data_IF_929595192544
#
_entry.id   IF_929595192544
#
_cell.length_a   1.000
_cell.length_b   1.000
_cell.length_c   1.000
_cell.angle_alpha   90.00
_cell.angle_beta   90.00
_cell.angle_gamma   90.00
#
_symmetry.space_group_name_H-M   'P 1'
#
loop_
_entity.id
_entity.type
_entity.pdbx_description
1 polymer ?
#
# COMPACT_ATOMS: atom_id res chain seq x y z
N UNK A 1 -20.01 40.24 -17.73
CA UNK A 1 -19.21 40.67 -16.79
C UNK A 1 -18.18 39.69 -15.46
N UNK A 2 -19.85 38.54 -15.86
CA UNK A 2 -19.63 37.88 -14.08
C UNK A 2 -18.64 36.64 -14.54
N UNK A 3 -17.82 36.60 -15.55
CA UNK A 3 -17.03 35.54 -15.93
C UNK A 3 -15.62 36.15 -15.33
N UNK A 4 -15.28 37.04 -15.69
CA UNK A 4 -13.91 37.77 -14.74
C UNK A 4 -13.72 37.76 -13.40
N UNK A 5 -15.38 38.33 -12.87
CA UNK A 5 -14.90 38.29 -11.54
C UNK A 5 -14.40 36.74 -10.44
N UNK A 6 -14.66 35.72 -11.23
CA UNK A 6 -15.00 34.08 -10.90
C UNK A 6 -13.37 33.64 -11.00
N UNK A 7 -12.66 34.38 -11.86
CA UNK A 7 -11.29 33.94 -12.17
C UNK A 7 -10.24 34.76 -11.24
N UNK A 8 -10.44 35.46 -11.03
CA UNK A 8 -9.39 36.80 -9.98
C UNK A 8 -10.10 36.50 -8.41
N UNK A 9 -10.96 35.15 -7.94
CA UNK A 9 -11.36 34.86 -6.76
C UNK A 9 -10.72 33.34 -6.64
N UNK A 10 -10.57 32.57 -7.60
CA UNK A 10 -9.83 31.18 -7.75
C UNK A 10 -8.16 31.56 -7.44
N UNK A 11 -7.82 32.79 -7.79
CA UNK A 11 -6.20 33.49 -8.21
C UNK A 11 -5.95 33.97 -6.63
N UNK A 12 -6.77 34.20 -5.65
CA UNK A 12 -6.00 35.14 -4.63
C UNK A 12 -6.77 33.65 -3.45
N UNK A 13 -6.91 32.64 -3.34
CA UNK A 13 -7.00 31.51 -2.69
C UNK A 13 -5.86 30.81 -2.64
N UNK A 14 -4.84 30.51 -3.54
CA UNK A 14 -3.35 29.84 -3.77
C UNK A 14 -2.29 30.90 -3.26
N UNK A 15 -2.07 31.78 -2.66
CA UNK A 15 -1.88 32.96 -2.08
C UNK A 15 -1.99 33.34 -0.72
N UNK A 16 -2.47 32.54 0.07
CA UNK A 16 -2.52 33.00 2.27
C UNK A 16 -1.63 32.31 1.92
N UNK A 17 -0.64 33.59 2.94
CA UNK A 17 0.53 33.31 3.32
C UNK A 17 0.32 31.74 4.73
N UNK A 18 1.14 30.99 4.41
CA UNK A 18 1.27 30.19 5.70
C UNK A 18 1.33 31.07 6.81
N UNK A 19 0.49 30.92 7.84
CA UNK A 19 0.91 31.45 9.14
C UNK A 19 2.18 31.51 9.76
N UNK A 20 2.33 32.75 10.12
CA UNK A 20 3.37 32.72 10.43
C UNK A 20 3.81 32.56 12.29
N UNK A 21 4.18 31.76 12.20
CA UNK A 21 4.33 31.29 13.38
C UNK A 21 5.05 29.69 13.46
N UNK A 22 6.20 29.53 13.42
CA UNK A 22 6.89 28.18 13.08
C UNK A 22 6.80 27.13 14.07
N UNK A 23 5.52 26.76 14.17
CA UNK A 23 5.18 25.41 14.92
C UNK A 23 5.76 24.48 13.77
N UNK A 24 7.47 24.01 14.29
CA UNK A 24 7.76 22.32 14.04
C UNK A 24 7.04 21.69 14.03
N UNK A 25 6.36 20.92 12.70
CA UNK A 25 5.53 19.74 12.67
C UNK A 25 6.25 18.55 13.83
N UNK A 26 5.26 17.77 14.53
CA UNK A 26 5.56 17.42 15.46
C UNK A 26 5.80 15.37 14.55
N UNK A 27 6.97 15.17 15.29
CA UNK A 27 7.74 14.10 14.71
C UNK A 27 6.73 13.19 14.77
N UNK A 28 6.57 12.07 14.06
CA UNK A 28 5.72 10.93 13.92
C UNK A 28 6.40 9.12 13.79
N UNK A 29 6.40 9.02 14.84
CA UNK A 29 7.23 7.78 16.07
C UNK A 29 6.03 6.73 15.27
N UNK A 30 6.94 5.61 14.70
CA UNK A 30 6.13 4.12 14.71
C UNK A 30 6.14 3.52 16.07
N UNK A 31 5.20 4.20 17.17
CA UNK A 31 5.32 3.20 18.43
C UNK A 31 5.16 1.77 18.20
N UNK A 32 4.43 0.96 17.70
CA UNK A 32 4.09 -0.59 17.46
C UNK A 32 3.63 -0.78 16.74
N UNK A 33 3.58 -2.40 15.98
CA UNK A 33 3.37 -2.90 14.94
C UNK A 33 2.58 -4.52 15.19
N UNK A 34 1.43 -4.46 14.57
CA UNK A 34 0.94 -6.03 14.98
C UNK A 34 0.29 -6.77 13.40
N UNK A 35 0.69 -7.67 13.50
CA UNK A 35 -0.01 -8.17 11.92
C UNK A 35 -0.29 -10.01 12.37
N UNK A 36 -1.34 -10.15 11.87
CA UNK A 36 -2.11 -11.85 11.95
C UNK A 36 -1.14 -12.80 10.75
N UNK A 37 -1.42 -13.93 10.62
CA UNK A 37 -0.90 -14.78 9.54
C UNK A 37 -2.27 -14.52 8.72
N UNK A 38 -1.57 -14.52 7.08
CA UNK A 38 -2.76 -14.62 6.45
C UNK A 38 -3.50 -15.47 6.14
N UNK A 39 -4.60 -15.73 5.64
CA UNK A 39 -5.39 -16.60 5.32
C UNK A 39 -6.33 -16.74 4.30
N UNK A 40 -6.67 -17.57 3.35
CA UNK A 40 -7.49 -17.61 2.03
C UNK A 40 -8.76 -18.03 3.19
N UNK A 41 -9.69 -17.33 1.91
CA UNK A 41 -11.49 -17.07 2.03
C UNK A 41 -11.63 -18.46 2.98
N UNK A 42 -12.95 -18.40 3.89
CA UNK A 42 -12.93 -19.76 4.43
C UNK A 42 -11.80 -19.96 5.29
N UNK A 43 -10.56 -20.14 5.66
CA UNK A 43 -9.84 -20.45 6.50
C UNK A 43 -9.15 -18.89 7.32
N UNK A 44 -9.58 -18.39 7.69
CA UNK A 44 -9.31 -17.38 8.35
C UNK A 44 -10.48 -17.13 9.72
N UNK A 45 -10.05 -16.54 10.84
CA UNK A 45 -10.61 -16.26 11.92
C UNK A 45 -11.81 -15.00 11.14
N UNK A 46 -12.96 -14.47 11.85
CA UNK A 46 -13.29 -13.41 11.73
C UNK A 46 -12.83 -11.95 11.31
N UNK A 47 -13.47 -10.95 10.74
CA UNK A 47 -12.66 -9.80 10.56
C UNK A 47 -12.41 -8.60 12.09
N UNK A 48 -13.48 -9.29 12.91
CA UNK A 48 -13.01 -8.37 13.88
C UNK A 48 -12.46 -9.28 15.19
N UNK A 49 -12.09 -10.78 15.33
CA UNK A 49 -10.89 -11.62 15.54
C UNK A 49 -9.68 -11.07 15.09
N UNK A 50 -9.38 -11.44 14.03
CA UNK A 50 -8.18 -10.55 13.19
C UNK A 50 -7.87 -9.27 13.60
N UNK A 51 -8.53 -8.25 13.49
CA UNK A 51 -8.36 -7.20 13.84
C UNK A 51 -7.85 -6.72 15.11
N UNK A 52 -8.93 -7.51 16.48
CA UNK A 52 -8.27 -7.25 17.86
C UNK A 52 -6.71 -8.35 17.86
N UNK A 53 -6.97 -9.91 17.28
CA UNK A 53 -5.18 -10.02 17.34
C UNK A 53 -4.11 -8.72 16.81
N UNK A 54 -4.18 -8.26 15.86
CA UNK A 54 -3.37 -7.10 15.26
C UNK A 54 -3.26 -6.30 16.78
N UNK A 55 -4.52 -5.46 16.50
CA UNK A 55 -4.25 -4.55 17.52
C UNK A 55 -2.88 -5.12 19.24
N UNK A 56 -3.67 -5.67 19.52
CA UNK A 56 -2.89 -6.88 20.79
C UNK A 56 -1.46 -6.52 20.64
N UNK A 57 -0.94 -6.92 19.46
CA UNK A 57 0.30 -7.22 18.67
C UNK A 57 1.25 -6.06 18.91
N UNK A 58 0.45 -4.73 18.16
CA UNK A 58 1.03 -3.70 18.39
C UNK A 58 1.34 -2.95 19.33
N UNK A 59 0.24 -2.68 20.20
CA UNK A 59 0.00 -2.57 21.86
C UNK A 59 1.30 -3.04 22.63
N UNK A 60 1.10 -4.63 22.53
CA UNK A 60 2.19 -5.48 23.28
C UNK A 60 3.89 -4.73 22.67
N UNK A 61 3.55 -4.72 21.42
CA UNK A 61 5.15 -4.26 20.63
C UNK A 61 5.20 -2.54 21.31
N UNK A 62 4.45 -2.16 21.36
CA UNK A 62 4.90 0.08 21.90
C UNK A 62 4.63 -0.47 23.17
N UNK A 63 4.52 -1.73 24.13
CA UNK A 63 4.48 -1.58 25.86
C UNK A 63 3.51 -0.47 26.49
N UNK A 64 2.80 -0.47 25.45
CA UNK A 64 1.27 0.67 26.00
C UNK A 64 0.15 0.31 26.45
N UNK A 65 -1.12 0.18 27.06
CA UNK A 65 -2.01 0.05 27.09
C UNK A 65 -3.25 0.82 25.98
N UNK A 66 -4.51 -0.17 25.87
CA UNK A 66 -5.98 0.79 25.02
C UNK A 66 -6.21 1.95 25.48
N UNK A 67 -6.10 2.30 27.13
CA UNK A 67 -6.70 3.25 27.04
C UNK A 67 -5.68 4.73 26.98
N UNK A 68 -4.22 4.18 26.60
CA UNK A 68 -3.03 5.23 26.18
C UNK A 68 -3.41 5.41 24.71
N UNK A 69 -4.30 5.03 23.72
CA UNK A 69 -4.80 5.79 22.53
C UNK A 69 -6.16 6.54 22.71
N UNK A 70 -5.73 7.97 22.24
CA UNK A 70 -6.61 9.01 22.21
C UNK A 70 -7.50 9.32 20.93
N UNK A 71 -7.04 8.35 19.58
CA UNK A 71 -8.05 8.41 18.66
C UNK A 71 -7.86 7.16 17.55
N UNK A 72 -9.11 6.58 16.90
CA UNK A 72 -8.46 5.41 16.00
C UNK A 72 -9.13 5.73 14.42
N UNK A 73 -8.33 5.36 13.49
CA UNK A 73 -8.73 5.00 12.05
C UNK A 73 -8.71 3.69 11.66
N UNK A 74 -10.05 2.85 10.90
CA UNK A 74 -10.01 1.58 11.19
C UNK A 74 -10.53 1.91 9.69
N UNK A 75 -9.33 0.90 8.54
CA UNK A 75 -9.95 0.46 7.43
C UNK A 75 -10.23 -0.97 7.19
N UNK A 76 -11.07 -0.92 6.15
CA UNK A 76 -11.88 -2.56 5.39
C UNK A 76 -12.35 -1.81 4.20
N UNK A 77 -13.09 -2.69 3.06
CA UNK A 77 -13.61 -2.82 1.72
C UNK A 77 -14.92 -3.27 1.60
N UNK A 78 -14.60 -4.64 1.74
CA UNK A 78 -16.08 -5.28 2.12
C UNK A 78 -16.27 -5.49 3.65
N UNK A 79 -17.64 -4.58 4.29
CA UNK A 79 -17.46 -4.61 5.34
C UNK A 79 -18.90 -3.89 5.56
N UNK A 80 -19.59 -3.93 6.48
CA UNK A 80 -20.80 -2.84 7.12
C UNK A 80 -20.11 -2.32 7.35
N UNK A 81 -21.39 -0.70 7.70
CA UNK A 81 -20.95 0.69 8.23
C UNK A 81 -20.51 0.23 9.99
N UNK A 82 -19.92 0.74 10.26
CA UNK A 82 -19.35 0.39 11.45
C UNK A 82 -18.26 -0.85 12.13
N UNK A 83 -18.23 -1.67 11.04
CA UNK A 83 -17.12 -2.81 11.55
C UNK A 83 -15.87 -2.28 12.07
N UNK A 84 -15.44 -1.29 12.03
CA UNK A 84 -14.07 -0.78 12.96
C UNK A 84 -14.68 -0.84 14.64
N UNK A 85 -15.89 -0.21 14.68
CA UNK A 85 -15.71 -0.32 16.17
C UNK A 85 -16.36 -1.55 16.63
N UNK A 86 -16.98 -2.31 15.86
CA UNK A 86 -16.78 -3.62 16.13
C UNK A 86 -15.62 -4.30 16.81
N UNK A 87 -15.10 -4.00 15.59
CA UNK A 87 -13.59 -4.78 15.95
C UNK A 87 -12.34 -4.21 16.76
N UNK A 88 -12.96 -2.95 17.18
CA UNK A 88 -11.75 -2.07 18.57
C UNK A 88 -12.76 -2.32 19.54
N UNK A 89 -13.44 -2.51 20.04
CA UNK A 89 -14.38 -2.57 21.20
C UNK A 89 -13.90 -4.14 21.91
N UNK A 90 -13.55 -5.17 20.97
CA UNK A 90 -13.32 -5.98 21.14
C UNK A 90 -12.13 -6.31 22.10
N UNK A 91 -11.42 -5.24 21.84
CA UNK A 91 -10.00 -4.22 22.58
C UNK A 91 -10.45 -3.85 23.81
N UNK A 92 -10.94 -2.91 23.21
CA UNK A 92 -11.55 -1.61 24.82
C UNK A 92 -12.86 -0.76 24.37
N UNK A 93 -12.82 -0.44 25.33
CA UNK A 93 -14.47 0.75 25.08
C UNK A 93 -13.94 1.85 25.97
N UNK A 94 -13.24 2.75 25.32
CA UNK A 94 -12.60 4.26 25.97
C UNK A 94 -13.38 5.50 25.64
N UNK A 95 -14.28 5.31 24.77
CA UNK A 95 -14.91 6.65 24.33
C UNK A 95 -13.96 7.07 23.08
N UNK A 96 -12.90 7.00 22.91
CA UNK A 96 -12.31 7.65 21.52
C UNK A 96 -13.13 7.55 20.10
N UNK A 97 -12.66 8.69 19.38
CA UNK A 97 -12.84 8.71 18.24
C UNK A 97 -12.41 7.47 17.34
N UNK A 98 -13.99 7.01 17.01
CA UNK A 98 -12.90 6.03 15.82
C UNK A 98 -13.46 6.16 14.42
N UNK A 99 -12.67 6.41 13.62
CA UNK A 99 -13.31 6.95 12.06
C UNK A 99 -12.64 5.05 10.58
N UNK A 100 -14.36 5.52 10.54
CA UNK A 100 -13.64 4.18 9.76
C UNK A 100 -13.33 4.53 8.12
N UNK A 101 -12.49 4.26 7.32
CA UNK A 101 -11.31 4.53 6.64
C UNK A 101 -12.06 3.58 4.79
N UNK A 102 -11.86 3.98 3.83
CA UNK A 102 -11.96 3.25 2.44
C UNK A 102 -11.83 3.87 1.47
N UNK A 103 -10.45 3.42 0.90
CA UNK A 103 -9.82 3.67 -0.17
C UNK A 103 -9.13 2.41 -1.06
N UNK A 104 -10.18 1.58 -1.11
CA UNK A 104 -9.99 0.20 -1.76
C UNK A 104 -8.81 -0.40 -1.28
N UNK A 105 -7.57 -0.98 -2.60
CA UNK A 105 -6.51 -1.41 -1.98
C UNK A 105 -5.74 -0.68 -1.04
N UNK A 106 -5.37 0.55 -1.37
CA UNK A 106 -4.52 1.98 -0.21
C UNK A 106 -5.13 2.00 1.21
N UNK A 107 -6.14 1.45 1.65
CA UNK A 107 -7.22 1.48 2.80
C UNK A 107 -6.36 1.78 3.94
N UNK A 108 -5.46 0.27 4.01
CA UNK A 108 -4.88 0.48 5.18
C UNK A 108 -3.43 1.88 5.39
N UNK A 109 -3.36 1.95 4.21
CA UNK A 109 -2.43 3.56 4.11
C UNK A 109 -3.14 4.55 4.32
N UNK A 110 -4.45 4.74 3.97
CA UNK A 110 -4.98 5.74 4.02
C UNK A 110 -5.21 6.24 5.79
N UNK A 111 -5.45 5.17 6.66
CA UNK A 111 -5.64 4.73 7.92
C UNK A 111 -4.49 5.64 8.11
N UNK A 112 -3.08 4.98 8.11
CA UNK A 112 -1.54 5.58 8.95
C UNK A 112 -1.74 6.90 8.28
N UNK A 113 -1.94 7.20 6.81
CA UNK A 113 -2.29 8.49 6.62
C UNK A 113 -2.73 9.41 7.58
N UNK A 114 -3.77 9.11 8.11
CA UNK A 114 -4.62 10.36 8.39
C UNK A 114 -4.50 10.15 9.94
N UNK A 115 -3.57 8.64 10.38
CA UNK A 115 -3.10 8.64 11.88
C UNK A 115 -1.34 9.39 11.64
N UNK A 116 -1.17 9.95 10.90
CA UNK A 116 0.36 10.77 11.02
C UNK A 116 -0.14 11.76 11.21
N UNK A 117 -1.25 12.35 10.40
CA UNK A 117 -1.80 13.69 10.18
C UNK A 117 -2.12 14.50 11.45
N UNK A 118 -2.71 13.49 12.82
CA UNK A 118 -3.24 13.28 14.07
C UNK A 118 -2.38 13.62 14.88
N UNK A 119 -1.20 13.40 14.23
CA UNK A 119 0.07 13.23 15.13
C UNK A 119 0.50 14.91 14.97
N UNK A 120 0.95 15.15 13.89
CA UNK A 120 2.07 16.30 12.62
C UNK A 120 1.21 17.56 13.51
N UNK A 121 0.03 17.16 13.56
CA UNK A 121 -1.12 18.69 13.60
C UNK A 121 -1.12 18.55 15.35
N UNK A 122 -1.21 17.48 15.96
CA UNK A 122 -1.10 17.93 17.52
C UNK A 122 -2.24 18.00 17.95
N UNK A 123 -3.31 16.92 17.00
CA UNK A 123 -4.83 16.46 17.21
C UNK A 123 -4.91 15.81 18.43
N UNK A 124 -3.39 14.40 18.29
CA UNK A 124 -3.54 13.75 19.22
C UNK A 124 -2.02 13.31 19.45
N UNK A 125 -1.83 12.69 20.47
CA UNK A 125 -0.27 12.19 20.83
C UNK A 125 -0.21 10.75 20.84
N UNK A 126 -1.08 9.92 20.73
CA UNK A 126 -1.42 8.56 20.17
C UNK A 126 -2.24 7.81 20.03
N UNK A 127 -1.93 7.62 18.64
CA UNK A 127 -3.30 7.05 17.57
C UNK A 127 -2.90 5.65 16.89
N UNK A 128 -3.84 5.14 16.55
CA UNK A 128 -4.31 3.75 16.59
C UNK A 128 -4.94 3.17 15.06
N UNK A 129 -4.07 3.13 14.08
CA UNK A 129 -4.64 2.63 12.75
C UNK A 129 -4.67 0.66 12.46
N UNK A 130 -5.89 0.46 12.21
CA UNK A 130 -6.10 -0.75 12.43
C UNK A 130 -6.80 -0.94 11.10
N UNK A 131 -6.61 -2.28 9.96
CA UNK A 131 -6.68 -2.94 8.87
C UNK A 131 -7.13 -4.01 8.87
N UNK A 132 -7.89 -4.07 8.50
CA UNK A 132 -8.87 -5.98 8.11
C UNK A 132 -9.37 -6.35 6.88
N UNK A 133 -9.68 -7.25 6.37
CA UNK A 133 -10.59 -7.87 5.71
C UNK A 133 -10.73 -9.33 5.80
N UNK A 134 -11.95 -9.56 5.47
CA UNK A 134 -12.20 -10.62 5.39
C UNK A 134 -13.48 -11.11 3.94
N UNK A 135 -12.66 -11.39 3.00
CA UNK A 135 -12.62 -11.80 1.54
C UNK A 135 -13.26 -12.66 1.45
N UNK A 136 -14.59 -12.81 0.45
CA UNK A 136 -15.18 -13.78 -0.07
C UNK A 136 -14.23 -14.57 -1.33
N UNK A 137 -14.70 -16.09 -1.30
CA UNK A 137 -14.26 -16.82 -2.82
C UNK A 137 -14.63 -15.42 -3.83
N UNK A 138 -13.37 -15.51 -4.89
CA UNK A 138 -14.11 -14.48 -6.44
C UNK A 138 -14.36 -13.58 -6.45
N UNK A 139 -13.37 -12.55 -4.97
CA UNK A 139 -13.52 -10.86 -4.35
C UNK A 139 -13.42 -10.48 -5.98
N UNK A 140 -13.76 -9.03 -5.42
CA UNK A 140 -13.71 -7.92 -6.50
C UNK A 140 -15.14 -7.83 -7.36
N UNK A 141 -16.10 -8.03 -6.64
CA UNK A 141 -17.84 -8.31 -6.89
C UNK A 141 -18.06 -7.03 -6.63
N UNK A 142 -18.74 -6.16 -6.92
CA UNK A 142 -19.90 -4.81 -6.98
C UNK A 142 -20.91 -5.67 -6.06
N UNK A 143 -20.52 -4.67 -4.83
CA UNK A 143 -21.44 -4.93 -3.89
C UNK A 143 -22.99 -4.83 -3.94
N UNK A 144 -23.12 -3.37 -4.52
CA UNK A 144 -24.63 -2.74 -5.18
C UNK A 144 -24.38 -2.59 -6.63
N UNK A 145 -25.87 -3.39 -7.46
CA UNK A 145 -26.02 -3.16 -8.95
C UNK A 145 -26.68 -1.87 -8.63
N UNK A 146 -27.47 -1.34 -7.70
CA UNK A 146 -28.49 -0.75 -8.18
C UNK A 146 -28.19 1.02 -8.05
N UNK A 147 -26.85 1.63 -8.29
CA UNK A 147 -26.56 2.63 -8.34
C UNK A 147 -25.15 2.37 -9.41
N UNK A 148 -24.92 3.96 -9.48
CA UNK A 148 -23.42 4.05 -10.57
C UNK A 148 -22.53 3.53 -9.65
N UNK A 149 -21.62 2.86 -10.70
CA UNK A 149 -19.95 1.93 -10.38
C UNK A 149 -19.52 3.04 -9.88
N UNK A 150 -18.47 3.24 -8.82
CA UNK A 150 -17.32 4.17 -9.19
C UNK A 150 -16.37 3.72 -10.11
N UNK A 151 -16.77 2.76 -10.83
CA UNK A 151 -15.97 2.52 -11.76
C UNK A 151 -15.93 2.63 -12.85
N UNK A 152 -17.41 2.99 -13.19
CA UNK A 152 -17.94 3.45 -14.46
C UNK A 152 -16.92 4.06 -15.92
N UNK A 153 -16.22 5.22 -15.21
CA UNK A 153 -14.96 5.79 -16.08
C UNK A 153 -14.10 5.13 -16.29
N UNK A 154 -13.63 4.52 -15.42
CA UNK A 154 -12.46 3.58 -15.66
C UNK A 154 -12.84 2.30 -16.52
N UNK A 155 -13.84 1.83 -16.64
CA UNK A 155 -14.84 0.77 -17.45
C UNK A 155 -14.74 1.00 -18.75
N UNK A 156 -15.31 2.23 -18.96
CA UNK A 156 -15.26 2.81 -20.57
C UNK A 156 -13.71 3.00 -21.14
N UNK A 157 -13.24 3.73 -20.13
CA UNK A 157 -11.97 3.91 -20.72
C UNK A 157 -11.09 2.40 -21.15
N UNK A 158 -10.93 1.38 -20.08
CA UNK A 158 -10.39 0.24 -20.24
C UNK A 158 -11.01 -0.81 -21.54
N UNK A 159 -12.52 -0.35 -21.81
CA UNK A 159 -13.35 -1.24 -22.86
C UNK A 159 -13.12 -0.18 -24.15
N UNK A 160 -12.49 0.94 -24.32
CA UNK A 160 -12.08 1.53 -24.95
C UNK A 160 -10.57 1.08 -25.55
N UNK A 161 -9.75 0.62 -24.77
CA UNK A 161 -8.11 0.51 -25.15
C UNK A 161 -7.93 -1.00 -25.33
N UNK A 162 -8.71 -1.97 -24.54
CA UNK A 162 -8.39 -3.06 -24.54
C UNK A 162 -9.29 -4.54 -24.80
N UNK A 163 -9.23 -5.07 -26.48
CA UNK A 163 -10.56 -5.67 -26.74
C UNK A 163 -10.47 -7.13 -26.18
N UNK A 164 -11.06 -7.58 -25.04
CA UNK A 164 -11.21 -8.76 -24.09
C UNK A 164 -12.26 -8.72 -23.29
N UNK A 165 -13.05 -8.18 -23.18
CA UNK A 165 -14.42 -8.25 -22.52
C UNK A 165 -14.88 -9.82 -21.68
N UNK A 166 -14.38 -10.75 -22.02
CA UNK A 166 -14.28 -11.95 -21.30
C UNK A 166 -13.52 -11.75 -20.28
N UNK A 167 -12.36 -11.23 -20.26
CA UNK A 167 -10.84 -10.93 -18.81
C UNK A 167 -12.18 -10.85 -17.79
N UNK A 168 -12.40 -11.30 -16.44
CA UNK A 168 -12.68 -10.32 -15.02
C UNK A 168 -11.79 -8.89 -15.00
N UNK A 169 -12.61 -7.92 -14.64
CA UNK A 169 -12.01 -6.78 -14.44
C UNK A 169 -10.55 -6.60 -14.18
N UNK A 170 -10.29 -6.73 -12.58
CA UNK A 170 -9.10 -6.45 -11.96
C UNK A 170 -7.90 -7.00 -13.27
N UNK A 171 -8.25 -7.99 -13.89
CA UNK A 171 -7.28 -8.91 -14.85
C UNK A 171 -6.91 -8.10 -15.96
N UNK A 172 -8.10 -7.42 -16.79
CA UNK A 172 -8.08 -6.54 -17.75
C UNK A 172 -7.65 -5.54 -17.31
N UNK A 173 -7.74 -4.53 -16.49
CA UNK A 173 -7.31 -3.08 -16.24
C UNK A 173 -5.09 -3.78 -15.92
N UNK A 174 -5.16 -4.56 -15.19
CA UNK A 174 -3.55 -4.47 -14.82
C UNK A 174 -2.75 -5.62 -15.81
N UNK A 175 -3.16 -6.63 -16.05
CA UNK A 175 -2.91 -7.13 -17.52
C UNK A 175 -2.68 -6.34 -18.86
N UNK A 176 -3.84 -5.01 -19.05
CA UNK A 176 -3.79 -4.27 -20.13
C UNK A 176 -2.91 -3.17 -19.86
N UNK A 177 -2.47 -2.95 -18.30
CA UNK A 177 -1.19 -1.94 -18.28
C UNK A 177 -0.19 -2.80 -18.61
N UNK A 178 0.13 -3.87 -18.11
CA UNK A 178 1.29 -5.08 -18.94
C UNK A 178 1.79 -4.88 -20.23
N UNK A 179 0.25 -5.18 -20.85
CA UNK A 179 0.74 -5.06 -22.20
C UNK A 179 0.99 -3.96 -23.06
N UNK A 180 0.55 -2.82 -22.02
CA UNK A 180 1.22 -1.59 -23.23
C UNK A 180 2.52 -1.47 -22.58
N UNK A 181 2.99 -1.92 -21.53
CA UNK A 181 4.58 -1.85 -21.19
C UNK A 181 5.12 -2.58 -21.91
N UNK A 182 4.62 -3.78 -22.66
CA UNK A 182 5.15 -4.75 -23.70
C UNK A 182 4.88 -4.45 -24.88
N UNK A 183 4.11 -3.85 -24.98
CA UNK A 183 4.09 -3.22 -26.45
C UNK A 183 5.09 -1.83 -27.13
N UNK A 184 4.97 -0.92 -25.69
CA UNK A 184 6.08 0.22 -26.03
C UNK A 184 7.16 0.12 -25.45
N UNK A 185 7.63 -1.04 -24.75
CA UNK A 185 8.86 -1.15 -24.25
C UNK A 185 9.33 -2.74 -24.51
N UNK A 186 8.90 -3.63 -25.24
CA UNK A 186 9.29 -4.90 -25.12
C UNK A 186 9.51 -5.69 -24.06
N UNK A 187 9.21 -5.11 -22.89
CA UNK A 187 8.81 -6.41 -22.01
C UNK A 187 8.06 -7.56 -22.20
N UNK A 188 8.46 -8.69 -21.64
CA UNK A 188 8.26 -9.99 -22.05
C UNK A 188 7.12 -11.02 -21.05
N UNK A 189 6.33 -11.53 -20.93
CA UNK A 189 5.67 -12.31 -20.33
C UNK A 189 6.77 -13.26 -19.22
N UNK A 190 7.69 -13.44 -19.40
CA UNK A 190 9.24 -14.01 -19.04
C UNK A 190 9.35 -13.10 -17.45
N UNK A 191 9.57 -11.39 -17.60
CA UNK A 191 9.71 -10.60 -16.72
C UNK A 191 9.03 -10.63 -15.28
N UNK A 192 7.26 -10.59 -16.34
CA UNK A 192 6.18 -11.15 -14.97
C UNK A 192 6.47 -12.29 -14.03
N UNK A 193 6.66 -13.23 -14.83
CA UNK A 193 7.23 -14.49 -13.93
C UNK A 193 8.28 -14.61 -13.30
N UNK A 194 9.68 -13.54 -13.74
CA UNK A 194 10.64 -13.35 -12.89
C UNK A 194 10.09 -12.72 -11.68
N UNK A 195 9.22 -11.61 -11.76
CA UNK A 195 9.07 -11.48 -10.15
C UNK A 195 7.97 -12.15 -9.80
N UNK A 196 7.22 -12.46 -9.71
CA UNK A 196 6.27 -13.81 -9.09
C UNK A 196 7.12 -14.90 -8.15
N UNK A 197 8.42 -15.24 -9.22
CA UNK A 197 9.02 -16.25 -8.67
C UNK A 197 10.00 -15.50 -7.56
N UNK A 198 10.61 -14.19 -7.83
CA UNK A 198 10.56 -13.45 -6.77
C UNK A 198 10.13 -13.29 -5.63
N UNK A 199 8.32 -12.94 -5.92
CA UNK A 199 7.76 -12.78 -4.77
C UNK A 199 8.04 -13.93 -3.44
N UNK A 200 7.81 -14.95 -4.71
CA UNK A 200 7.71 -16.60 -3.45
C UNK A 200 8.95 -16.66 -3.43
N UNK A 201 9.92 -16.60 -3.17
CA UNK A 201 11.22 -17.04 -3.03
C UNK A 201 11.29 -16.19 -1.73
N UNK A 202 11.26 -14.99 -1.74
CA UNK A 202 10.87 -13.88 -0.29
C UNK A 202 9.70 -14.70 0.55
N UNK A 203 8.55 -14.85 0.32
CA UNK A 203 7.96 -15.17 1.15
C UNK A 203 8.21 -16.71 1.84
N UNK A 204 9.11 -17.53 1.49
CA UNK A 204 9.87 -18.69 2.06
C UNK A 204 10.65 -18.08 3.46
N UNK A 205 10.59 -16.94 3.29
CA UNK A 205 11.40 -16.39 5.39
C UNK A 205 10.45 -15.62 5.97
N UNK A 206 8.94 -15.49 5.29
CA UNK A 206 7.71 -15.12 6.05
C UNK A 206 6.77 -15.63 6.90
N UNK A 207 7.01 -16.40 7.69
CA UNK A 207 5.92 -17.31 8.94
C UNK A 207 4.32 -16.59 8.75
N UNK A 208 4.37 -15.52 8.28
CA UNK A 208 2.76 -15.00 8.43
C UNK A 208 2.56 -14.62 6.56
N UNK A 209 3.14 -15.33 5.88
CA UNK A 209 2.83 -14.98 4.62
C UNK A 209 1.51 -15.93 4.14
N UNK A 210 0.55 -15.72 3.17
CA UNK A 210 -0.19 -17.04 2.74
C UNK A 210 0.28 -18.10 2.35
N UNK A 211 1.86 -18.25 1.09
CA UNK A 211 2.43 -18.83 0.63
C UNK A 211 3.65 -18.95 1.05
N UNK A 212 3.62 -20.22 1.47
CA UNK A 212 5.21 -20.28 1.74
C UNK A 212 6.26 -21.58 0.65
N UNK A 213 5.86 -21.35 -0.30
CA UNK A 213 6.28 -22.30 -1.47
C UNK A 213 7.01 -21.83 -2.13
N UNK A 214 8.10 -21.87 -2.63
CA UNK A 214 8.83 -21.12 -3.89
C UNK A 214 8.40 -21.82 -4.95
N UNK A 215 7.82 -20.97 -6.60
CA UNK A 215 7.72 -21.14 -7.12
C UNK A 215 8.72 -20.86 -8.31
N UNK A 216 9.36 -21.58 -9.46
CA UNK A 216 9.75 -20.87 -10.60
C UNK A 216 9.82 -20.62 -11.00
N UNK A 217 10.25 -19.47 -12.51
CA UNK A 217 9.61 -18.74 -13.43
C UNK A 217 9.24 -20.01 -14.39
N UNK A 218 9.84 -21.06 -14.48
CA UNK A 218 8.99 -22.28 -15.53
C UNK A 218 7.59 -22.21 -14.96
N UNK A 219 7.34 -22.51 -13.63
CA UNK A 219 6.39 -22.83 -13.29
C UNK A 219 5.38 -21.75 -13.19
N UNK A 220 5.36 -20.30 -13.16
CA UNK A 220 4.84 -19.65 -13.80
C UNK A 220 4.02 -19.14 -14.42
N UNK A 221 5.17 -19.39 -15.68
CA UNK A 221 5.06 -19.60 -17.41
C UNK A 221 4.12 -20.30 -17.53
N UNK A 222 4.10 -22.21 -17.40
CA UNK A 222 3.25 -22.87 -16.97
C UNK A 222 1.97 -23.15 -16.37
N UNK A 223 1.61 -22.02 -15.62
CA UNK A 223 0.52 -21.97 -14.75
C UNK A 223 -0.48 -21.87 -15.82
N UNK A 224 -1.83 -21.98 -15.15
CA UNK A 224 -3.21 -21.58 -15.76
C UNK A 224 -3.44 -20.24 -17.00
N UNK A 225 -3.34 -20.16 -18.47
CA UNK A 225 -3.61 -18.58 -18.82
C UNK A 225 -4.74 -18.44 -18.59
N UNK A 226 -5.00 -16.68 -18.22
CA UNK A 226 -5.35 -16.33 -17.62
C UNK A 226 -5.79 -14.93 -19.29
N UNK A 227 -4.66 -14.81 -19.58
CA UNK A 227 -4.70 -13.79 -20.76
C UNK A 227 -3.45 -14.24 -21.95
N UNK A 228 -3.66 -14.62 -22.91
CA UNK A 228 -2.83 -15.31 -23.84
C UNK A 228 -1.67 -14.37 -24.41
N UNK A 229 -0.29 -15.08 -23.77
CA UNK A 229 0.89 -13.79 -24.00
C UNK A 229 0.76 -13.16 -23.13
N UNK A 230 -0.47 -12.33 -22.28
CA UNK A 230 -0.39 -11.55 -21.18
C UNK A 230 0.08 -11.89 -19.85
N UNK A 231 -0.88 -13.06 -19.50
CA UNK A 231 -0.83 -13.19 -18.20
C UNK A 231 -1.11 -14.94 -17.82
N UNK A 232 -0.75 -15.26 -16.61
CA UNK A 232 -0.76 -16.52 -16.70
C UNK A 232 -1.17 -16.34 -15.11
N UNK A 233 -1.98 -17.38 -14.40
CA UNK A 233 -3.03 -17.27 -13.06
C UNK A 233 -2.00 -17.12 -11.77
N UNK A 234 -0.43 -17.25 -12.03
CA UNK A 234 0.37 -17.05 -10.96
C UNK A 234 0.66 -15.47 -10.47
N UNK A 235 0.36 -14.38 -11.69
CA UNK A 235 0.64 -13.53 -11.68
C UNK A 235 -0.17 -12.59 -11.02
N UNK A 236 -1.27 -13.04 -10.66
CA UNK A 236 -2.15 -11.96 -9.67
C UNK A 236 -2.04 -12.34 -8.31
N UNK A 237 -2.09 -11.52 -7.30
CA UNK A 237 -2.19 -12.10 -6.08
C UNK A 237 -4.12 -12.84 -5.78
N UNK A 238 -4.01 -13.84 -4.80
CA UNK A 238 -4.79 -14.02 -4.55
C UNK A 238 -5.60 -13.59 -3.43
N UNK A 239 -7.08 -13.94 -3.32
CA UNK A 239 -7.97 -13.47 -2.09
C UNK A 239 -7.50 -13.55 -0.93
N UNK A 240 -7.63 -13.03 0.28
CA UNK A 240 -6.31 -13.05 1.15
C UNK A 240 -7.42 -12.41 2.42
N UNK A 241 -7.28 -13.32 3.36
CA UNK A 241 -8.16 -12.28 4.62
C UNK A 241 -6.90 -12.10 5.76
N UNK A 242 -7.02 -11.08 6.80
CA UNK A 242 -6.16 -11.01 7.49
C UNK A 242 -6.03 -9.39 8.41
N UNK A 243 -5.69 -8.88 9.48
CA UNK A 243 -5.40 -7.88 9.88
C UNK A 243 -4.14 -7.52 10.18
N UNK A 244 -3.99 -6.48 10.58
CA UNK A 244 -3.04 -5.43 10.47
C UNK A 244 -3.02 -4.23 11.59
N UNK A 245 -2.30 -3.68 12.25
CA UNK A 245 -2.35 -2.41 13.11
C UNK A 245 -0.79 -1.46 13.11
N UNK A 246 -0.98 -0.63 13.55
CA UNK A 246 0.45 0.28 13.86
C UNK A 246 -0.79 1.44 14.63
N UNK A 247 0.89 1.77 15.86
CA UNK A 247 0.10 2.95 16.42
C UNK A 247 1.35 3.86 16.20
N UNK A 248 1.06 5.07 16.22
CA UNK A 248 1.29 6.17 15.89
C UNK A 248 1.64 6.90 17.15
N UNK A 249 3.03 7.63 17.61
CA UNK A 249 2.77 8.45 18.50
C UNK A 249 3.82 9.57 18.43
N UNK A 250 3.56 10.88 19.15
CA UNK A 250 4.40 12.25 18.88
C UNK A 250 5.81 11.60 19.66
N UNK A 251 6.88 12.42 19.33
CA UNK A 251 8.33 12.28 19.91
C UNK A 251 7.83 12.38 21.48
N UNK A 252 7.43 12.93 22.16
CA UNK A 252 7.15 13.74 23.76
C UNK A 252 6.28 12.11 24.37
N UNK A 253 5.29 11.53 23.33
CA UNK A 253 4.72 10.91 24.11
C UNK A 253 5.67 9.50 24.09
N UNK A 254 6.49 9.10 23.13
CA UNK A 254 6.98 8.49 22.97
C UNK A 254 8.39 8.30 24.23
N UNK A 255 8.84 9.57 24.36
CA UNK A 255 9.71 9.69 25.28
C UNK A 255 9.30 9.64 26.55
N UNK A 256 8.38 9.70 27.04
CA UNK A 256 7.51 9.86 28.54
C UNK A 256 7.12 8.42 28.95
N UNK A 257 6.98 7.83 27.98
CA UNK A 257 6.34 6.10 27.75
C UNK A 257 7.35 5.12 27.81
N UNK A 258 8.65 5.47 27.37
CA UNK A 258 10.20 4.72 26.73
C UNK A 258 9.92 4.30 25.78
N UNK A 259 8.82 4.33 24.51
CA UNK A 259 8.78 3.73 23.07
C UNK A 259 10.10 3.78 22.84
N UNK A 260 10.14 2.82 21.62
CA UNK A 260 11.79 2.98 20.48
C UNK A 260 11.11 3.63 19.55
N UNK A 261 11.96 4.64 19.60
CA UNK A 261 11.85 6.10 18.45
C UNK A 261 12.40 5.87 17.21
N UNK A 262 13.25 4.75 17.35
CA UNK A 262 13.86 4.29 16.13
C UNK A 262 13.42 4.46 15.01
N UNK A 263 12.10 3.96 14.66
CA UNK A 263 11.48 4.21 13.33
C UNK A 263 10.62 5.63 13.10
N UNK A 264 10.91 6.77 12.24
CA UNK A 264 10.05 7.59 12.19
C UNK A 264 9.33 7.42 10.78
N UNK A 265 8.42 8.25 10.59
CA UNK A 265 7.68 8.87 9.25
C UNK A 265 7.83 9.59 9.08
N UNK A 266 8.85 10.38 8.18
CA UNK A 266 9.72 11.14 7.60
C UNK A 266 8.56 12.45 6.82
N UNK A 267 8.18 11.56 5.64
CA UNK A 267 7.51 11.85 4.48
C UNK A 267 6.67 11.01 4.47
N UNK A 268 4.84 11.60 3.77
CA UNK A 268 4.05 10.58 2.81
C UNK A 268 3.26 11.76 2.57
N UNK A 269 2.56 11.21 0.88
CA UNK A 269 1.45 11.45 0.57
C UNK A 269 0.85 11.01 -0.21
N UNK A 270 -0.37 11.48 -0.29
CA UNK A 270 -1.84 10.74 -0.86
C UNK A 270 -1.89 11.59 -2.19
N UNK A 271 -2.32 11.31 -3.04
CA UNK A 271 -2.55 11.40 -4.69
C UNK A 271 -4.36 10.38 -4.83
N UNK A 272 -4.52 11.61 -5.82
CA UNK A 272 -5.68 10.69 -6.80
C UNK A 272 -5.76 10.66 -8.22
N UNK A 273 -6.69 10.34 -8.77
CA UNK A 273 -6.56 10.60 -9.88
C UNK A 273 -6.76 11.63 -10.78
N UNK A 274 -6.05 12.21 -11.71
CA UNK A 274 -6.59 13.78 -12.65
C UNK A 274 -6.69 13.40 -14.04
N UNK A 275 -7.46 14.44 -14.67
CA UNK A 275 -7.84 14.15 -16.12
C UNK A 275 -7.27 13.17 -17.00
N UNK A 276 -6.08 13.46 -16.97
CA UNK A 276 -4.56 12.59 -17.87
C UNK A 276 -4.72 11.45 -17.59
N UNK A 277 -5.31 10.35 -16.05
CA UNK A 277 -5.70 9.41 -16.16
C UNK A 277 -6.90 8.44 -17.40
N UNK A 278 -7.88 9.05 -17.61
CA UNK A 278 -8.57 8.79 -18.90
C UNK A 278 -7.84 9.16 -20.02
N UNK A 279 -8.06 10.77 -20.04
CA UNK A 279 -7.58 11.23 -21.30
C UNK A 279 -6.27 11.06 -22.04
N UNK A 280 -5.29 10.66 -21.66
CA UNK A 280 -4.01 9.44 -22.20
C UNK A 280 -4.37 9.21 -23.28
N UNK A 281 -5.53 7.78 -22.95
CA UNK A 281 -5.69 6.60 -23.40
C UNK A 281 -4.61 5.82 -23.54
N UNK A 282 -3.87 5.41 -22.10
CA UNK A 282 -3.32 4.51 -21.84
C UNK A 282 -3.39 3.82 -20.14
N UNK A 283 -3.06 2.40 -20.84
CA UNK A 283 -3.89 1.64 -19.18
C UNK A 283 -2.77 1.64 -18.08
N UNK A 284 -1.48 2.07 -18.75
CA UNK A 284 -0.69 2.42 -17.43
C UNK A 284 -0.93 3.06 -16.42
N UNK A 285 -1.67 4.62 -17.16
CA UNK A 285 -2.09 5.38 -16.57
C UNK A 285 -3.18 5.71 -16.00
N UNK A 286 -4.30 4.25 -16.47
CA UNK A 286 -5.49 3.76 -16.40
C UNK A 286 -5.70 3.41 -14.86
N UNK A 287 -4.23 2.54 -14.81
CA UNK A 287 -3.40 1.67 -13.30
C UNK A 287 -2.62 2.50 -11.99
N UNK A 288 -2.81 3.96 -12.35
CA UNK A 288 -1.89 4.92 -11.76
C UNK A 288 -0.49 5.02 -11.59
N UNK A 289 -0.26 4.68 -12.77
CA UNK A 289 1.37 5.52 -12.92
C UNK A 289 1.86 7.29 -12.53
N UNK A 290 1.20 7.32 -13.19
CA UNK A 290 1.09 9.33 -12.65
C UNK A 290 1.14 9.46 -11.49
N UNK A 291 -0.41 8.73 -10.75
CA UNK A 291 -0.33 9.16 -9.20
C UNK A 291 0.65 8.61 -8.86
N UNK A 292 1.28 7.71 -8.89
CA UNK A 292 2.55 6.80 -7.96
C UNK A 292 3.79 8.21 -8.51
N UNK A 293 3.99 7.56 -9.73
CA UNK A 293 5.03 9.03 -9.82
C UNK A 293 5.10 10.41 -8.69
N UNK A 294 4.10 11.17 -8.76
CA UNK A 294 3.48 12.20 -8.05
C UNK A 294 3.80 12.22 -6.74
N UNK A 295 3.30 10.84 -6.41
CA UNK A 295 3.09 10.48 -4.66
C UNK A 295 4.42 10.58 -4.78
N UNK A 296 5.26 10.02 -4.81
CA UNK A 296 7.04 9.37 -4.86
C UNK A 296 7.36 10.67 -5.02
N UNK A 297 7.83 11.75 -5.94
CA UNK A 297 8.03 13.18 -6.11
C UNK A 297 7.37 13.57 -4.81
N UNK A 298 6.50 14.21 -4.28
CA UNK A 298 5.90 14.94 -3.43
C UNK A 298 6.98 14.16 -1.99
N UNK A 299 6.86 13.15 -1.81
CA UNK A 299 7.54 12.35 -0.57
C UNK A 299 9.61 12.65 -1.14
N UNK A 300 9.64 12.31 -2.01
CA UNK A 300 11.76 12.63 -2.09
C UNK A 300 11.73 14.13 -1.35
N UNK A 301 10.71 15.37 -2.26
CA UNK A 301 10.82 16.39 -2.08
C UNK A 301 10.93 16.66 -0.51
N UNK A 302 9.59 16.25 -0.04
CA UNK A 302 9.32 16.43 1.49
C UNK A 302 10.47 15.95 2.28
N UNK A 303 11.53 15.35 1.83
CA UNK A 303 12.22 14.25 2.54
C UNK A 303 13.81 14.81 2.39
N UNK A 304 14.05 15.76 0.98
CA UNK A 304 14.67 16.07 0.78
C UNK A 304 16.10 14.82 0.40
N UNK A 305 15.57 13.84 -0.09
CA UNK A 305 16.41 12.50 -0.85
C UNK A 305 16.06 11.50 -1.86
N UNK A 306 16.38 11.38 -2.59
CA UNK A 306 16.18 10.72 -4.04
C UNK A 306 15.50 9.29 -3.53
N UNK A 307 15.18 8.25 -4.90
CA UNK A 307 15.18 6.97 -4.67
C UNK A 307 16.23 6.15 -4.55
N UNK A 308 17.61 6.69 -5.27
CA UNK A 308 19.18 6.29 -4.86
C UNK A 308 19.50 6.06 -3.34
N UNK A 309 19.15 6.64 -2.67
CA UNK A 309 18.67 6.33 -0.69
C UNK A 309 17.77 5.60 -0.53
N UNK A 310 17.13 5.45 -1.16
CA UNK A 310 16.26 3.99 -0.33
C UNK A 310 16.72 2.48 -0.19
N UNK A 311 16.78 1.65 0.48
CA UNK A 311 17.18 0.50 0.88
C UNK A 311 16.28 -0.58 1.00
N UNK A 312 15.31 -0.27 1.41
CA UNK A 312 14.10 -1.60 0.84
C UNK A 312 12.66 -0.86 0.92
N UNK A 313 11.92 -1.45 0.07
CA UNK A 313 10.36 -0.84 -0.34
C UNK A 313 9.35 -2.26 -0.26
N UNK A 314 8.53 -2.08 0.13
CA UNK A 314 7.33 -2.55 -0.17
C UNK A 314 5.75 -1.60 -0.73
N UNK A 315 6.17 -2.61 -2.06
CA UNK A 315 5.03 -1.63 -2.89
C UNK A 315 3.96 -2.74 -3.18
N UNK A 316 3.10 -2.04 -4.08
CA UNK A 316 1.76 -2.90 -4.40
C UNK A 316 1.86 -3.97 -5.50
N UNK A 317 2.39 -4.91 -5.07
CA UNK A 317 2.27 -5.95 -6.37
C UNK A 317 0.75 -7.08 -6.13
N UNK A 318 0.12 -6.11 -6.62
CA UNK A 318 -1.51 -6.78 -6.61
C UNK A 318 -1.68 -7.75 -8.09
N UNK A 319 -0.65 -7.56 -8.95
CA UNK A 319 -0.06 -8.00 -9.94
C UNK A 319 0.81 -7.97 -9.65
N UNK A 320 2.13 -8.78 -10.59
CA UNK A 320 3.21 -9.04 -11.29
C UNK A 320 3.92 -7.62 -12.15
N UNK A 321 2.76 -7.34 -12.76
CA UNK A 321 2.78 -6.67 -14.32
C UNK A 321 2.39 -4.79 -13.63
N UNK A 322 1.97 -4.51 -12.35
CA UNK A 322 1.74 -3.29 -11.41
C UNK A 322 2.73 -3.15 -10.65
N UNK A 323 3.98 -3.94 -10.32
CA UNK A 323 5.00 -4.50 -9.43
C UNK A 323 6.02 -3.95 -10.34
N UNK A 324 6.11 -4.49 -11.98
CA UNK A 324 7.07 -3.88 -13.22
C UNK A 324 6.74 -2.46 -13.44
N UNK A 325 5.43 -1.93 -13.44
CA UNK A 325 5.18 -0.38 -13.41
C UNK A 325 5.72 0.12 -12.45
N UNK A 326 5.79 -0.10 -10.79
CA UNK A 326 5.55 0.74 -9.80
C UNK A 326 7.35 1.24 -9.72
N UNK A 327 8.36 0.10 -10.29
CA UNK A 327 9.61 0.22 -10.17
C UNK A 327 9.54 1.77 -11.11
N UNK A 328 9.32 1.73 -12.18
CA UNK A 328 9.85 3.07 -13.12
C UNK A 328 9.01 4.24 -12.41
N UNK A 329 7.87 3.90 -11.77
CA UNK A 329 6.91 4.99 -11.35
C UNK A 329 7.59 6.05 -10.05
N UNK A 330 8.15 4.63 -9.20
CA UNK A 330 8.91 5.28 -7.99
C UNK A 330 10.06 5.55 -8.09
N UNK A 331 10.57 5.70 -9.35
CA UNK A 331 11.93 6.67 -9.59
C UNK A 331 13.16 5.09 -9.01
N UNK A 332 12.74 3.82 -9.02
CA UNK A 332 13.81 2.80 -9.10
C UNK A 332 14.33 2.50 -10.30
N UNK A 333 13.96 2.30 -11.16
CA UNK A 333 14.75 2.73 -12.70
C UNK A 333 14.20 3.51 -13.42
N UNK A 334 15.02 3.95 -14.74
CA UNK A 334 13.94 4.83 -16.24
C UNK A 334 13.42 4.15 -16.44
N UNK A 335 12.22 4.79 -17.13
CA UNK A 335 11.02 4.61 -17.45
C UNK A 335 11.38 3.77 -19.05
N UNK A 336 10.96 2.96 -19.08
CA UNK A 336 11.16 1.67 -19.72
C UNK A 336 12.65 0.84 -19.76
N UNK A 337 12.92 0.70 -18.60
CA UNK A 337 14.18 0.24 -17.51
C UNK A 337 13.97 -0.53 -16.94
N UNK A 338 12.79 -1.31 -16.64
CA UNK A 338 12.54 -2.13 -15.35
C UNK A 338 13.14 -3.53 -15.91
N UNK A 339 12.80 -3.91 -17.48
CA UNK A 339 13.36 -5.33 -17.82
C UNK A 339 14.74 -5.56 -17.20
N UNK A 340 15.19 -4.62 -17.49
CA UNK A 340 16.92 -4.40 -16.93
C UNK A 340 16.99 -4.40 -15.45
N UNK A 341 16.37 -3.70 -14.77
CA UNK A 341 16.33 -3.74 -13.68
C UNK A 341 16.27 -5.31 -12.97
N UNK A 342 15.16 -6.15 -13.48
CA UNK A 342 14.91 -6.92 -13.07
C UNK A 342 16.01 -8.18 -13.66
N UNK A 343 16.68 -7.70 -14.65
CA UNK A 343 17.44 -8.99 -15.53
C UNK A 343 17.92 -9.15 -14.33
N UNK A 344 19.26 -7.95 -13.99
CA UNK A 344 20.01 -7.75 -13.31
C UNK A 344 19.93 -7.91 -11.71
N UNK A 345 19.05 -8.58 -11.36
CA UNK A 345 18.64 -8.73 -10.35
C UNK A 345 18.53 -7.00 -9.24
N UNK A 346 18.63 -6.04 -9.88
CA UNK A 346 18.32 -5.21 -8.96
C UNK A 346 17.07 -4.96 -8.07
N UNK A 347 16.14 -6.07 -7.56
CA UNK A 347 15.25 -5.70 -7.30
C UNK A 347 15.07 -6.65 -6.14
N UNK A 348 16.07 -7.50 -5.92
CA UNK A 348 16.16 -8.18 -4.82
C UNK A 348 17.40 -8.33 -3.77
N UNK A 349 17.69 -9.13 -3.23
CA UNK A 349 18.31 -9.65 -2.19
C UNK A 349 19.94 -9.39 -2.58
N UNK A 350 21.07 -8.63 -2.16
CA UNK A 350 21.84 -8.20 -3.53
C UNK A 350 22.18 -7.41 -4.74
N UNK A 351 20.99 -7.08 -5.15
CA UNK A 351 20.59 -5.69 -5.96
C UNK A 351 20.22 -4.56 -5.36
N UNK A 352 20.33 -3.31 -6.32
CA UNK A 352 20.35 -1.81 -5.53
C UNK A 352 19.19 -2.09 -4.88
N UNK A 353 18.11 -2.38 -4.94
CA UNK A 353 16.92 -2.28 -3.76
C UNK A 353 16.54 -3.61 -3.50
N UNK A 354 16.05 -3.83 -2.09
CA UNK A 354 15.27 -5.04 -1.91
C UNK A 354 14.03 -4.62 -1.85
N UNK A 355 12.85 -5.29 -2.88
CA UNK A 355 11.37 -5.08 -2.89
C UNK A 355 11.00 -6.00 -2.76
N UNK A 356 10.27 -6.00 -1.96
CA UNK A 356 8.84 -6.90 -1.24
C UNK A 356 9.28 -7.73 -0.68
N UNK A 357 10.00 -7.62 0.60
CA UNK A 357 11.15 -8.33 1.37
C UNK A 357 10.37 -9.62 2.09
N UNK A 358 8.77 -9.35 2.06
CA UNK A 358 7.89 -9.74 3.49
C UNK A 358 7.05 -10.81 2.61
N UNK A 359 7.44 -10.90 0.51
CA UNK A 359 6.81 -11.70 0.10
C UNK A 359 5.68 -11.59 -0.85
N UNK A 360 5.60 -9.48 -0.99
CA UNK A 360 4.49 -9.02 -1.29
C UNK A 360 2.89 -9.09 -1.16
N UNK A 361 2.25 -8.57 -2.18
CA UNK A 361 0.84 -8.87 -2.49
C UNK A 361 0.59 -10.71 -2.95
N UNK A 362 1.69 -10.63 -4.17
CA UNK A 362 1.76 -11.79 -4.66
C UNK A 362 1.83 -13.33 -4.26
N UNK A 363 2.70 -13.11 -2.48
CA UNK A 363 2.69 -14.24 -1.61
C UNK A 363 2.59 -14.49 -0.53
N UNK A 364 3.06 -13.40 0.53
CA UNK A 364 2.58 -12.73 1.53
C UNK A 364 0.77 -12.89 1.30
N UNK A 365 0.27 -12.31 0.70
CA UNK A 365 -0.99 -11.82 0.36
C UNK A 365 -1.88 -10.61 0.51
N UNK A 366 -2.70 -10.30 0.01
CA UNK A 366 -3.44 -8.85 -0.14
C UNK A 366 -4.82 -8.83 0.43
N UNK A 367 -4.84 -8.96 1.66
CA UNK A 367 -5.90 -7.88 2.36
C UNK A 367 -6.50 -6.98 2.31
N UNK A 368 -7.60 -6.17 1.60
CA UNK A 368 -7.36 -5.03 1.35
C UNK A 368 -7.56 -3.78 2.03
N UNK A 369 -8.19 -4.18 3.10
CA UNK A 369 -7.75 -3.07 4.35
C UNK A 369 -6.81 -3.18 5.30
N UNK A 370 -6.12 -4.20 5.47
CA UNK A 370 -4.72 -4.50 6.05
C UNK A 370 -3.33 -4.34 5.31
N UNK A 371 -3.18 -4.55 4.06
CA UNK A 371 -2.41 -4.46 3.33
C UNK A 371 -1.32 -3.43 3.54
N UNK A 372 -1.36 -2.05 3.68
CA UNK A 372 -0.98 -0.58 3.42
C UNK A 372 -0.36 -0.50 5.43
N UNK A 373 -0.78 -1.73 6.23
CA UNK A 373 -0.64 -1.84 7.63
C UNK A 373 0.20 -2.91 7.65
N UNK A 374 0.10 -3.76 6.97
CA UNK A 374 1.15 -4.74 6.60
C UNK A 374 2.50 -4.78 6.36
N UNK A 375 2.26 -3.70 5.07
CA UNK A 375 3.46 -2.94 4.70
C UNK A 375 4.47 -2.46 5.53
N UNK A 376 3.87 -1.58 6.62
CA UNK A 376 4.18 -0.77 7.84
C UNK A 376 4.79 -1.41 8.37
N UNK A 377 4.44 -2.52 8.98
CA UNK A 377 4.70 -4.28 9.75
C UNK A 377 6.32 -4.24 9.42
N UNK A 378 6.19 -4.84 8.09
CA UNK A 378 7.39 -5.25 7.82
C UNK A 378 8.54 -4.14 7.91
N UNK A 379 8.11 -2.88 7.19
CA UNK A 379 9.31 -2.21 7.12
C UNK A 379 9.95 -1.03 8.39
N UNK A 380 8.92 -1.25 9.47
CA UNK A 380 9.61 -1.47 11.14
C UNK A 380 10.05 -2.54 11.28
N UNK A 381 9.66 -3.51 11.31
CA UNK A 381 10.75 -4.72 11.34
C UNK A 381 11.94 -4.58 10.77
N UNK A 382 12.11 -3.76 9.24
CA UNK A 382 13.29 -3.79 8.45
C UNK A 382 14.42 -2.71 9.31
N UNK A 383 13.57 -1.61 10.34
CA UNK A 383 13.74 -0.29 10.12
C UNK A 383 14.78 -0.78 12.05
N UNK A 384 13.75 -1.49 12.84
CA UNK A 384 14.46 -1.99 13.88
C UNK A 384 15.55 -3.08 13.83
N UNK A 385 15.74 -3.96 12.65
CA UNK A 385 16.66 -5.06 12.61
C UNK A 385 16.06 -6.17 13.24
N UNK A 386 14.84 -6.33 13.39
CA UNK A 386 13.75 -7.07 13.89
C UNK A 386 12.96 -8.43 12.86
N UNK A 387 13.58 -8.25 11.76
CA UNK A 387 13.09 -8.40 10.11
C UNK A 387 13.11 -10.10 10.10
N UNK A 388 13.93 -10.63 11.10
CA UNK A 388 14.62 -12.39 11.47
C UNK A 388 15.20 -12.06 9.37
N UNK A 389 14.90 -13.84 8.98
CA UNK A 389 15.39 -13.99 8.10
C UNK A 389 15.00 -13.09 6.68
N UNK A 390 14.20 -12.16 6.54
CA UNK A 390 13.99 -10.89 5.79
C UNK A 390 14.82 -9.86 6.10
N UNK A 391 15.78 -9.68 6.64
CA UNK A 391 16.78 -8.89 7.22
C UNK A 391 17.12 -8.15 5.69
N UNK A 392 17.22 -7.24 5.51
CA UNK A 392 18.01 -6.06 3.77
C UNK A 392 18.93 -5.44 5.63
N UNK A 393 20.29 -6.14 5.59
CA UNK A 393 21.00 -5.40 6.26
C UNK A 393 21.43 -4.05 6.38
N UNK A 394 21.83 -3.20 7.66
CA UNK A 394 22.16 -2.05 7.13
C UNK A 394 20.64 -1.16 6.76
N UNK A 395 19.57 -1.30 6.72
CA UNK A 395 18.70 -0.62 5.88
C UNK A 395 18.04 0.43 6.92
N UNK A 396 18.51 1.88 6.36
CA UNK A 396 17.89 3.07 6.95
C UNK A 396 16.98 3.65 7.03
N UNK A 397 16.85 3.58 5.42
CA UNK A 397 15.01 4.34 4.41
C UNK A 397 14.74 3.28 3.97
N UNK A 398 12.72 2.88 4.51
CA UNK A 398 12.21 2.31 3.64
C UNK A 398 11.35 3.13 2.97
N UNK A 399 10.89 2.50 1.83
CA UNK A 399 9.48 3.29 0.98
C UNK A 399 8.70 2.29 1.16
N UNK A 400 7.06 2.90 1.46
CA UNK A 400 5.83 1.89 1.19
C UNK A 400 5.23 2.51 -0.30
N UNK A 401 4.84 1.75 -0.97
CA UNK A 401 3.84 2.16 -1.62
C UNK A 401 2.30 1.58 -1.64
N UNK A 402 1.06 1.97 -1.41
CA UNK A 402 -0.02 1.45 -1.86
C UNK A 402 -0.91 2.04 -2.63
N UNK A 403 -1.11 1.29 -3.68
CA UNK A 403 -2.02 2.01 -5.06
C UNK A 403 -3.29 1.16 -4.09
N UNK A 404 -4.50 2.24 -4.64
CA UNK A 404 -5.80 1.48 -4.55
C UNK A 404 -6.82 2.21 -5.84
N UNK A 405 -7.54 1.00 -6.57
CA UNK A 405 -7.54 1.40 -8.09
C UNK A 405 -8.79 2.27 -7.73
N UNK A 406 -8.98 2.86 -8.84
CA UNK A 406 -10.12 3.64 -8.21
C UNK A 406 -10.03 5.67 -7.48
N UNK A 407 -8.59 5.46 -6.90
CA UNK A 407 -8.03 7.22 -7.53
C UNK A 407 -7.21 7.03 -5.43
N UNK A 408 -6.92 6.03 -5.81
CA UNK A 408 -5.99 6.73 -4.12
C UNK A 408 -4.33 5.93 -4.17
N UNK A 409 -3.53 6.51 -4.23
CA UNK A 409 -2.13 5.92 -3.96
C UNK A 409 -1.51 6.97 -3.12
N UNK A 410 -0.92 6.09 -1.87
CA UNK A 410 -0.60 6.45 -0.75
C UNK A 410 0.83 6.24 -0.51
N UNK A 411 1.77 6.66 -1.14
CA UNK A 411 3.83 6.74 -0.54
C UNK A 411 4.13 7.15 0.65
N UNK A 412 4.75 6.39 1.45
CA UNK A 412 5.19 6.19 2.91
C UNK A 412 6.64 6.36 3.19
N UNK A 413 7.64 7.30 3.43
CA UNK A 413 8.54 6.93 3.76
C UNK A 413 9.11 6.83 5.02
N UNK A 414 10.06 6.05 5.67
CA UNK A 414 10.42 5.78 6.83
C UNK A 414 12.37 6.00 6.95
N UNK A 415 12.36 6.22 7.78
CA UNK A 415 13.92 6.56 8.39
C UNK A 415 14.07 6.12 9.60
N UNK A 416 15.11 5.12 9.91
CA UNK A 416 15.38 5.14 11.22
C UNK A 416 16.85 5.89 11.41
N UNK A 417 15.93 6.60 12.75
CA UNK A 417 16.50 8.05 13.88
C UNK A 417 18.05 7.46 14.37
#
# INVERSE_FOLDING_TARGET
LDKILFVELIGQAQNSPAPDGGATMTKTIVAGVGMTKFAKPGASETYDVMAEDAIRQALKDAGIGFEDIQQAYAGYVYGDSTCGQKAIYRVGMTGIPVVNVNNNCSTGSTALFLARQAIEYGIADCVLAVGFEQMQPGALASVFTDRPSPFADFDTTCDALVDNADIPLALRYFGGAGKSHMDKYGTTLEDFARIRAKASRHATRNPLALFDKEVSVEDVMQAPVMWPGVMTRLMACPPTCGGAAAILCSEDFARKHGIDSRVQITAQAMTTDTPATFDARDMMQLVGYDMTADAARQVYEAAGIGAEDVDVVELHDCFAHNELITYEGLGLCPEGGAQKFIADGDNTYGGKYVTNPSGGLLSKGHPLGATGLAQCYELTGQLRGTAGQRQVEGAKVALQHNLGLGGACVVTLYQRA
#
